data_IF_297597919287
#
_entry.id   IF_297597919287
#
_cell.length_a   1.000
_cell.length_b   1.000
_cell.length_c   1.000
_cell.angle_alpha   90.00
_cell.angle_beta   90.00
_cell.angle_gamma   90.00
#
_symmetry.space_group_name_H-M   'P 1'
#
loop_
_entity.id
_entity.type
_entity.pdbx_description
1 polymer ?
#
# COMPACT_ATOMS: atom_id res chain seq x y z
N UNK A 1 15.26 32.42 -38.81
CA UNK A 1 15.73 32.10 -37.22
C UNK A 1 15.04 32.32 -36.54
N UNK A 2 14.73 31.62 -35.37
CA UNK A 2 13.78 31.82 -34.01
C UNK A 2 12.70 31.72 -34.22
N UNK A 3 12.15 30.48 -34.11
CA UNK A 3 10.83 29.85 -33.40
C UNK A 3 11.56 28.85 -31.60
N UNK A 4 11.40 29.64 -30.39
CA UNK A 4 11.72 29.42 -29.15
C UNK A 4 10.56 30.22 -28.75
N UNK A 5 9.54 29.31 -27.55
CA UNK A 5 9.59 28.48 -26.94
C UNK A 5 7.83 28.10 -26.72
N UNK A 6 7.76 26.69 -26.64
CA UNK A 6 6.72 26.53 -25.83
C UNK A 6 6.18 25.04 -25.63
N UNK A 7 7.37 24.44 -25.09
CA UNK A 7 7.26 22.83 -24.07
C UNK A 7 7.60 23.23 -22.75
N UNK A 8 7.56 23.86 -22.13
CA UNK A 8 7.79 24.28 -20.53
C UNK A 8 6.65 23.59 -19.06
N UNK A 9 5.15 23.93 -19.81
CA UNK A 9 4.17 24.49 -18.82
C UNK A 9 3.48 22.67 -18.66
N UNK A 10 3.93 21.50 -19.73
CA UNK A 10 3.83 20.27 -19.51
C UNK A 10 4.04 19.29 -18.67
N UNK A 11 5.15 19.45 -17.75
CA UNK A 11 5.91 18.85 -16.80
C UNK A 11 5.66 19.34 -15.53
N UNK A 12 5.37 20.33 -14.80
CA UNK A 12 5.10 20.71 -13.85
C UNK A 12 3.92 20.34 -13.58
N UNK A 13 2.90 20.32 -14.07
CA UNK A 13 1.65 20.08 -13.67
C UNK A 13 1.34 18.77 -13.28
N UNK A 14 2.47 17.43 -13.65
CA UNK A 14 2.24 16.17 -13.46
C UNK A 14 2.97 15.97 -12.10
N UNK A 15 4.04 16.72 -11.99
CA UNK A 15 4.93 17.09 -10.54
C UNK A 15 3.86 17.21 -9.65
N UNK A 16 2.77 18.19 -9.63
CA UNK A 16 2.39 18.95 -8.56
C UNK A 16 1.20 17.82 -8.19
N UNK A 17 0.57 17.24 -8.94
CA UNK A 17 -0.36 16.14 -8.97
C UNK A 17 -0.06 15.17 -8.39
N UNK A 18 1.09 14.64 -8.48
CA UNK A 18 1.80 13.29 -7.79
C UNK A 18 2.56 13.65 -6.67
N UNK A 19 2.65 14.92 -6.35
CA UNK A 19 3.30 15.31 -4.93
C UNK A 19 1.67 15.42 -4.33
N UNK A 20 0.82 15.79 -4.77
CA UNK A 20 -0.66 15.90 -3.85
C UNK A 20 -0.88 14.65 -3.58
N UNK A 21 -0.92 13.63 -4.70
CA UNK A 21 -0.90 11.89 -4.01
C UNK A 21 -0.16 11.50 -2.76
N UNK A 22 0.53 11.94 -2.75
CA UNK A 22 1.63 11.48 -1.53
C UNK A 22 1.26 12.08 -0.73
N UNK A 23 1.02 13.06 -0.11
CA UNK A 23 0.49 14.04 0.78
C UNK A 23 -0.83 13.39 0.99
N UNK A 24 -1.71 13.25 0.34
CA UNK A 24 -3.14 12.49 0.98
C UNK A 24 -2.68 11.16 1.54
N UNK A 25 -2.20 10.18 1.32
CA UNK A 25 -1.64 9.00 2.05
C UNK A 25 -1.21 9.71 3.75
N UNK A 26 -0.04 9.89 3.76
CA UNK A 26 0.39 10.24 4.89
C UNK A 26 -0.41 11.18 6.27
N UNK A 27 -1.12 12.13 5.11
CA UNK A 27 -2.19 12.93 6.09
C UNK A 27 -3.37 11.57 6.45
N UNK A 28 -3.89 11.39 5.94
CA UNK A 28 -4.83 9.83 6.16
C UNK A 28 -3.95 8.83 7.15
N UNK A 29 -3.05 8.32 7.03
CA UNK A 29 -2.75 7.77 7.74
C UNK A 29 -2.02 8.27 9.47
N UNK A 30 -1.75 9.81 9.28
CA UNK A 30 -1.28 10.64 10.55
C UNK A 30 -2.77 10.44 11.34
N UNK A 31 -4.37 11.10 10.38
CA UNK A 31 -5.33 11.33 10.80
C UNK A 31 -6.01 10.02 11.71
N UNK A 32 -5.71 8.73 10.71
CA UNK A 32 -5.72 7.19 11.67
C UNK A 32 -5.29 7.53 13.10
N UNK A 33 -3.69 7.84 13.13
CA UNK A 33 -3.24 7.44 14.40
C UNK A 33 -4.15 8.37 15.12
N UNK A 34 -4.09 9.73 14.98
CA UNK A 34 -4.53 10.67 16.19
C UNK A 34 -6.02 10.21 16.42
N UNK A 35 -7.26 9.83 15.69
CA UNK A 35 -8.29 9.32 15.61
C UNK A 35 -8.06 8.36 16.83
N UNK A 36 -7.04 7.23 16.44
CA UNK A 36 -6.38 6.03 17.48
C UNK A 36 -6.34 6.91 18.95
N UNK A 37 -5.95 8.01 19.04
CA UNK A 37 -5.03 8.15 20.50
C UNK A 37 -3.87 7.67 20.59
N UNK A 38 -3.06 7.47 19.61
CA UNK A 38 -1.79 6.46 19.54
C UNK A 38 -1.19 7.62 20.09
N UNK A 39 0.10 7.21 21.14
CA UNK A 39 1.48 7.79 21.68
C UNK A 39 2.50 7.34 21.07
N UNK A 40 3.50 8.08 20.76
CA UNK A 40 4.71 8.12 20.25
C UNK A 40 5.31 6.22 20.80
N UNK A 41 4.89 5.57 22.03
CA UNK A 41 5.24 4.27 22.52
C UNK A 41 4.49 3.06 21.84
N UNK A 42 3.38 3.78 20.89
CA UNK A 42 2.19 2.62 20.46
C UNK A 42 2.62 2.47 18.75
N UNK A 43 3.79 3.21 18.54
CA UNK A 43 3.92 3.41 16.88
C UNK A 43 5.01 2.28 16.48
N UNK A 44 4.43 1.00 16.45
CA UNK A 44 4.70 -0.28 16.16
C UNK A 44 4.80 -0.37 14.45
N UNK A 45 5.13 -1.63 13.69
CA UNK A 45 5.23 -1.81 12.45
C UNK A 45 4.08 -2.04 12.12
N UNK A 46 3.24 -3.01 13.03
CA UNK A 46 1.68 -3.18 12.76
C UNK A 46 0.89 -2.37 12.75
N UNK A 47 1.21 -0.99 13.65
CA UNK A 47 0.11 -0.13 14.01
C UNK A 47 0.51 0.82 12.34
N UNK A 48 1.55 1.29 11.90
CA UNK A 48 1.97 1.74 10.95
C UNK A 48 1.47 1.20 9.75
N UNK A 49 1.61 0.05 9.61
CA UNK A 49 0.84 -0.46 8.88
C UNK A 49 -0.96 -0.67 8.61
N UNK A 50 -1.39 -0.89 9.49
CA UNK A 50 -3.17 -0.40 9.90
C UNK A 50 -3.08 0.90 9.14
N UNK A 51 -1.93 1.98 9.80
CA UNK A 51 -2.35 3.60 9.15
C UNK A 51 -2.77 3.45 7.64
N UNK A 52 -1.68 3.12 6.93
CA UNK A 52 -1.42 2.49 5.66
C UNK A 52 -2.52 1.89 5.02
N UNK A 53 -3.14 0.69 5.51
CA UNK A 53 -4.24 -0.58 5.60
C UNK A 53 -6.00 0.69 5.61
N UNK A 54 -5.64 2.03 6.30
CA UNK A 54 -6.48 2.31 6.08
C UNK A 54 -7.23 3.40 5.55
N UNK A 55 -5.93 3.70 5.02
CA UNK A 55 -5.46 4.96 4.07
C UNK A 55 -5.72 4.32 2.05
N UNK A 56 -5.86 2.78 2.44
CA UNK A 56 -5.83 1.88 1.16
C UNK A 56 -7.42 2.37 0.72
N UNK A 57 -7.24 2.38 -0.84
CA UNK A 57 -8.39 2.79 -1.96
C UNK A 57 -7.88 2.03 -2.96
N UNK A 58 -9.25 1.01 -3.92
CA UNK A 58 -8.82 0.48 -4.49
C UNK A 58 -8.69 0.66 -5.74
N UNK A 59 -7.69 1.59 -6.03
CA UNK A 59 -7.18 2.03 -7.64
C UNK A 59 -5.79 1.61 -7.77
N UNK A 60 -5.54 1.18 -9.17
CA UNK A 60 -4.13 1.02 -9.97
C UNK A 60 -3.09 1.89 -9.39
N UNK A 61 -1.72 1.65 -8.88
CA UNK A 61 -0.90 1.85 -8.38
C UNK A 61 -0.72 2.33 -6.83
N UNK A 62 -1.98 2.00 -6.34
CA UNK A 62 -2.03 2.88 -4.96
C UNK A 62 -0.55 2.20 -4.07
N UNK A 63 -0.24 1.00 -3.99
CA UNK A 63 1.01 0.78 -2.99
C UNK A 63 1.74 1.34 -3.16
N UNK A 64 2.35 0.78 -5.13
CA UNK A 64 3.55 1.38 -5.63
C UNK A 64 3.76 2.74 -5.51
N UNK A 65 2.69 3.87 -5.22
CA UNK A 65 2.95 5.12 -5.37
C UNK A 65 2.91 5.90 -4.10
N UNK A 66 2.99 4.89 -3.08
CA UNK A 66 3.36 5.67 -1.33
C UNK A 66 4.84 6.13 -1.38
N UNK A 67 5.25 6.80 -1.08
CA UNK A 67 6.26 7.46 -0.76
C UNK A 67 6.57 7.45 1.13
N UNK A 68 6.81 6.65 1.70
CA UNK A 68 7.59 6.07 2.77
C UNK A 68 8.11 7.08 3.25
N UNK A 69 9.28 7.79 3.13
CA UNK A 69 9.89 8.61 3.97
C UNK A 69 8.92 9.68 3.53
N UNK A 70 7.63 9.94 3.05
CA UNK A 70 7.17 11.23 3.33
C UNK A 70 6.46 10.76 4.59
N UNK A 71 5.89 9.68 4.70
CA UNK A 71 5.03 9.06 5.20
C UNK A 71 5.41 9.16 6.97
N UNK A 72 7.05 8.71 6.67
CA UNK A 72 7.32 8.91 8.08
C UNK A 72 7.97 9.89 8.55
N UNK A 73 8.01 10.88 7.87
CA UNK A 73 8.37 12.79 8.25
C UNK A 73 7.46 13.12 8.69
N UNK A 74 6.07 12.94 7.88
CA UNK A 74 4.49 13.13 8.60
C UNK A 74 4.36 13.08 9.66
N UNK A 75 4.53 11.51 10.17
CA UNK A 75 4.76 10.89 11.52
C UNK A 75 5.25 11.67 12.38
N UNK A 76 6.96 11.54 12.36
CA UNK A 76 7.73 11.95 12.46
C UNK A 76 7.07 13.94 13.31
N UNK A 77 6.49 14.21 12.58
CA UNK A 77 6.34 15.65 12.73
C UNK A 77 5.18 15.62 13.84
N UNK A 78 4.34 14.98 14.08
CA UNK A 78 3.24 14.54 14.64
C UNK A 78 3.43 13.59 16.13
N UNK A 79 4.58 13.07 16.17
CA UNK A 79 4.78 12.28 17.02
C UNK A 79 6.80 12.50 16.90
N UNK A 80 6.91 13.47 18.06
CA UNK A 80 8.68 13.41 17.32
C UNK A 80 9.81 12.95 18.22
N UNK A 81 9.08 11.76 19.48
CA UNK A 81 9.70 10.92 19.82
C UNK A 81 9.71 9.39 19.96
N UNK A 82 8.65 8.95 18.47
CA UNK A 82 8.78 7.85 18.77
C UNK A 82 9.72 7.39 17.82
N UNK A 83 10.86 7.50 17.87
CA UNK A 83 12.12 6.82 17.31
C UNK A 83 12.95 6.09 18.93
N UNK A 84 12.74 7.13 19.60
CA UNK A 84 13.52 7.54 20.92
C UNK A 84 12.71 6.20 21.81
N UNK A 85 11.57 6.69 21.45
CA UNK A 85 10.30 5.66 22.51
C UNK A 85 10.98 4.19 21.84
N UNK A 86 10.89 3.93 20.98
CA UNK A 86 11.26 2.72 20.20
C UNK A 86 12.86 1.91 20.70
N UNK A 87 13.48 2.37 20.46
CA UNK A 87 15.27 2.20 21.47
C UNK A 87 15.23 1.96 22.95
N UNK A 88 14.05 1.84 23.90
CA UNK A 88 14.38 1.13 25.13
C UNK A 88 13.55 -0.34 25.29
N UNK A 89 12.63 -0.94 24.15
CA UNK A 89 12.05 -1.73 24.15
C UNK A 89 12.37 -3.03 23.37
N UNK A 90 14.04 -3.29 23.26
CA UNK A 90 14.76 -4.15 22.15
C UNK A 90 14.06 -4.28 21.08
N UNK A 91 13.34 -3.31 20.02
CA UNK A 91 13.13 -3.04 19.04
C UNK A 91 14.32 -1.36 18.64
N UNK A 92 14.02 -1.22 17.44
CA UNK A 92 14.45 -0.17 16.82
C UNK A 92 13.51 0.49 15.68
N UNK A 93 13.73 1.88 15.86
CA UNK A 93 12.77 2.76 14.67
C UNK A 93 13.35 1.86 13.27
N UNK A 94 14.42 1.41 13.05
CA UNK A 94 14.90 0.93 12.25
C UNK A 94 14.50 -0.33 11.32
N UNK A 95 14.44 -1.18 12.35
CA UNK A 95 13.58 -2.40 12.38
C UNK A 95 12.28 -2.37 12.34
N UNK A 96 11.75 -1.24 12.99
CA UNK A 96 9.89 -0.83 12.65
C UNK A 96 9.42 -0.76 11.35
N UNK A 97 10.48 0.16 10.55
CA UNK A 97 10.64 0.72 8.95
C UNK A 97 10.91 -0.52 8.20
N UNK A 98 11.62 -1.02 8.72
CA UNK A 98 12.06 -2.22 7.94
C UNK A 98 11.07 -3.48 7.84
N UNK A 99 10.25 -3.48 8.82
CA UNK A 99 9.01 -4.02 8.71
C UNK A 99 7.97 -3.81 7.82
N UNK A 100 7.62 -2.82 8.15
CA UNK A 100 6.69 -1.76 7.11
C UNK A 100 7.41 -1.65 5.53
N UNK A 101 8.32 -1.44 5.42
CA UNK A 101 8.91 -1.40 3.96
C UNK A 101 8.69 -2.74 3.40
N UNK A 102 8.70 -3.98 4.20
CA UNK A 102 8.68 -5.14 3.59
C UNK A 102 7.13 -5.62 3.18
N UNK A 103 6.30 -5.02 4.33
CA UNK A 103 4.70 -5.16 3.69
C UNK A 103 4.42 -4.26 3.43
N UNK A 104 4.86 -2.76 2.15
CA UNK A 104 5.20 -2.12 1.04
C UNK A 104 5.51 -2.80 -0.12
N UNK A 105 6.51 -3.47 -0.24
CA UNK A 105 6.90 -4.29 -0.97
C UNK A 105 6.24 -5.75 -1.40
N UNK A 106 5.12 -6.11 -0.61
CA UNK A 106 4.51 -7.26 -0.69
C UNK A 106 3.07 -6.93 -1.14
N UNK A 107 2.48 -5.55 -0.70
CA UNK A 107 1.24 -5.21 -1.38
C UNK A 107 1.31 -4.64 -2.28
N UNK A 108 2.41 -3.96 -2.87
CA UNK A 108 2.72 -3.15 -4.41
C UNK A 108 3.09 -4.54 -5.18
N UNK A 109 3.88 -5.65 -4.87
CA UNK A 109 3.99 -6.86 -5.54
C UNK A 109 2.64 -7.08 -6.01
N UNK A 110 1.67 -7.55 -5.12
CA UNK A 110 0.67 -8.15 -5.35
C UNK A 110 -0.60 -7.66 -6.42
N UNK A 111 -0.28 -6.30 -6.14
CA UNK A 111 -0.96 -4.92 -6.54
C UNK A 111 -1.00 -5.50 -8.12
N UNK A 112 0.36 -5.24 -8.32
CA UNK A 112 0.97 -5.71 -10.07
C UNK A 112 0.91 -6.39 -10.54
N UNK A 113 0.79 -7.27 -10.09
CA UNK A 113 0.42 -8.79 -10.32
C UNK A 113 -1.48 -8.77 -10.20
N UNK A 114 -2.00 -8.11 -9.87
CA UNK A 114 -3.47 -7.76 -10.35
C UNK A 114 -3.43 -7.41 -11.56
N UNK A 115 -2.90 -6.10 -11.27
CA UNK A 115 -3.28 -4.93 -12.52
C UNK A 115 -2.79 -6.42 -14.24
N UNK A 116 -1.64 -6.75 -13.73
CA UNK A 116 -1.27 -7.26 -15.00
C UNK A 116 -2.20 -8.56 -15.38
N UNK A 117 -3.20 -9.57 -14.09
CA UNK A 117 -4.22 -9.83 -14.47
C UNK A 117 -5.69 -9.30 -14.73
N UNK A 118 -5.28 -7.94 -14.74
CA UNK A 118 -6.46 -6.76 -15.17
C UNK A 118 -6.21 -6.78 -16.78
N UNK A 119 -5.70 -6.70 -17.44
CA UNK A 119 -5.30 -6.24 -18.51
C UNK A 119 -6.14 -7.58 -19.48
N UNK A 120 -5.80 -9.06 -18.64
CA UNK A 120 -6.98 -10.15 -19.75
C UNK A 120 -7.94 -9.74 -19.94
N UNK A 121 -8.79 -10.23 -20.93
CA UNK A 121 -9.70 -10.67 -21.74
C UNK A 121 -10.56 -10.98 -19.94
N UNK A 122 -11.57 -10.69 -19.29
CA UNK A 122 -12.77 -10.67 -18.10
C UNK A 122 -12.99 -12.32 -18.39
N UNK A 123 -13.14 -12.46 -19.48
CA UNK A 123 -13.37 -14.73 -19.30
C UNK A 123 -11.52 -15.01 -19.14
N UNK A 124 -10.93 -14.98 -19.28
CA UNK A 124 -9.54 -15.37 -19.38
C UNK A 124 -9.03 -15.19 -17.79
N UNK A 125 -9.24 -13.82 -16.91
CA UNK A 125 -8.91 -13.91 -15.60
C UNK A 125 -8.88 -14.75 -14.80
N UNK A 126 -8.22 -15.51 -14.34
CA UNK A 126 -7.92 -16.50 -12.88
C UNK A 126 -8.95 -16.23 -12.03
N UNK A 127 -9.59 -17.25 -11.46
CA UNK A 127 -10.54 -17.12 -10.57
C UNK A 127 -10.81 -17.88 -9.00
N UNK A 128 -9.58 -18.82 -9.01
CA UNK A 128 -8.89 -18.96 -7.67
C UNK A 128 -7.80 -18.95 -7.55
N UNK A 129 -6.96 -18.73 -6.24
CA UNK A 129 -5.96 -18.77 -5.77
C UNK A 129 -5.04 -19.35 -6.42
N UNK A 130 -4.86 -20.49 -6.99
CA UNK A 130 -4.20 -21.69 -7.23
C UNK A 130 -4.15 -21.58 -9.24
N UNK A 131 -4.66 -20.89 -9.13
CA UNK A 131 -4.94 -20.19 -11.14
C UNK A 131 -4.22 -19.25 -11.15
N UNK A 132 -4.80 -17.87 -10.41
CA UNK A 132 -3.79 -16.82 -10.64
C UNK A 132 -2.40 -17.25 -10.19
N UNK A 133 -1.94 -17.87 -9.21
CA UNK A 133 -0.37 -17.96 -8.64
C UNK A 133 0.05 -18.94 -9.97
N UNK A 134 -0.68 -20.39 -10.81
CA UNK A 134 -0.01 -20.69 -11.98
C UNK A 134 0.32 -19.19 -13.09
N UNK A 135 -1.18 -18.94 -12.99
CA UNK A 135 -1.07 -17.32 -14.01
C UNK A 135 0.40 -16.86 -13.90
N UNK A 136 0.73 -16.35 -12.58
CA UNK A 136 1.38 -15.45 -12.14
C UNK A 136 2.97 -15.72 -12.34
N UNK A 137 3.27 -17.25 -12.26
CA UNK A 137 4.31 -17.76 -11.98
C UNK A 137 4.63 -18.22 -13.54
N UNK A 138 3.91 -18.28 -14.31
CA UNK A 138 3.78 -18.40 -16.18
C UNK A 138 4.17 -16.95 -17.05
N UNK A 139 3.85 -15.95 -16.18
CA UNK A 139 4.08 -14.46 -16.79
C UNK A 139 5.68 -13.87 -16.17
N UNK A 140 5.72 -14.36 -15.17
CA UNK A 140 7.01 -14.20 -14.51
C UNK A 140 8.11 -14.53 -15.23
N UNK A 141 7.93 -15.52 -15.26
CA UNK A 141 9.00 -16.67 -16.18
C UNK A 141 8.78 -15.98 -17.43
N UNK A 142 8.18 -16.19 -18.21
CA UNK A 142 7.93 -15.41 -19.63
C UNK A 142 9.03 -14.28 -19.37
N UNK A 143 8.63 -13.03 -18.06
CA UNK A 143 9.26 -11.96 -18.56
C UNK A 143 10.90 -11.87 -18.10
N UNK A 144 11.36 -13.26 -17.49
CA UNK A 144 12.62 -13.46 -16.46
C UNK A 144 12.59 -12.61 -15.49
N UNK A 145 11.57 -12.38 -14.41
CA UNK A 145 11.21 -12.03 -13.59
C UNK A 145 11.64 -13.21 -11.92
N UNK A 146 13.10 -13.38 -12.22
CA UNK A 146 13.11 -15.07 -11.89
C UNK A 146 13.19 -14.93 -9.46
N UNK A 147 13.77 -13.19 -9.42
CA UNK A 147 13.87 -13.31 -8.18
C UNK A 147 12.03 -13.01 -7.51
N UNK A 148 11.06 -12.37 -8.42
CA UNK A 148 9.84 -12.65 -8.20
C UNK A 148 9.27 -13.93 -8.16
N UNK A 149 9.71 -14.30 -9.37
CA UNK A 149 8.69 -15.85 -9.19
C UNK A 149 9.68 -16.52 -8.10
N UNK A 150 10.27 -16.44 -7.73
CA UNK A 150 10.82 -17.68 -6.61
C UNK A 150 10.09 -17.01 -5.36
N UNK A 151 9.70 -15.84 -5.13
CA UNK A 151 9.08 -14.58 -4.23
C UNK A 151 7.82 -15.15 -4.00
N UNK A 152 7.35 -15.32 -5.51
CA UNK A 152 5.72 -15.65 -5.54
C UNK A 152 5.37 -17.05 -5.28
N UNK A 153 6.31 -18.43 -5.51
CA UNK A 153 6.24 -19.74 -5.17
C UNK A 153 6.31 -20.05 -3.60
N UNK A 154 6.65 -19.29 -2.96
CA UNK A 154 7.01 -19.42 -1.50
C UNK A 154 5.19 -19.64 -0.95
N UNK A 155 5.09 -20.69 -0.47
CA UNK A 155 4.26 -21.17 -0.31
C UNK A 155 3.24 -20.29 1.21
N UNK A 156 4.21 -19.66 2.01
CA UNK A 156 3.46 -18.78 3.36
C UNK A 156 3.43 -17.41 2.47
N UNK A 157 3.71 -16.88 1.54
CA UNK A 157 3.08 -15.90 0.73
C UNK A 157 2.33 -15.59 0.31
N UNK A 158 1.31 -16.90 -0.09
CA UNK A 158 -0.20 -16.94 -0.88
C UNK A 158 -0.47 -16.08 -2.04
N UNK A 159 1.14 -15.92 -2.67
CA UNK A 159 1.00 -14.97 -3.57
C UNK A 159 -0.28 -14.48 -4.90
N UNK A 160 -0.98 -16.05 -4.91
CA UNK A 160 -2.24 -16.02 -5.97
C UNK A 160 -3.43 -15.87 -5.28
N UNK A 161 -3.23 -16.05 -4.03
CA UNK A 161 -4.42 -15.59 -3.10
C UNK A 161 -4.38 -13.88 -3.29
N UNK A 162 -3.55 -13.40 -2.16
CA UNK A 162 -3.07 -12.12 -2.08
C UNK A 162 -3.54 -11.20 -3.68
N UNK A 163 -2.67 -11.58 -4.68
CA UNK A 163 -2.77 -11.06 -6.35
C UNK A 163 -4.34 -11.15 -6.31
N UNK A 164 -5.64 -12.18 -6.28
CA UNK A 164 -6.70 -12.20 -6.51
C UNK A 164 -7.78 -11.33 -5.84
N UNK A 165 -7.43 -11.07 -4.54
CA UNK A 165 -7.98 -10.55 -3.67
C UNK A 165 -8.00 -9.33 -4.12
N UNK A 166 -6.68 -8.68 -4.24
CA UNK A 166 -6.80 -7.22 -5.26
C UNK A 166 -7.17 -7.06 -6.42
N UNK A 167 -6.92 -7.91 -7.54
CA UNK A 167 -7.86 -8.18 -8.67
C UNK A 167 -9.47 -7.66 -7.95
N UNK A 168 -9.76 -8.31 -7.62
CA UNK A 168 -11.65 -8.60 -7.10
C UNK A 168 -11.57 -6.95 -6.89
N UNK A 169 -10.69 -6.04 -5.70
CA UNK A 169 -11.24 -4.67 -5.39
C UNK A 169 -10.78 -4.08 -6.63
N UNK A 170 -10.39 -4.14 -7.25
CA UNK A 170 -9.74 -3.26 -8.96
C UNK A 170 -11.42 -3.37 -9.54
N UNK A 171 -11.90 -4.96 -9.94
CA UNK A 171 -12.72 -5.16 -10.59
C UNK A 171 -14.14 -4.52 -9.91
N UNK A 172 -14.56 -4.27 -8.62
CA UNK A 172 -15.60 -3.99 -7.81
C UNK A 172 -15.48 -2.52 -7.86
N UNK A 173 -14.36 -1.74 -7.76
CA UNK A 173 -13.97 -0.23 -7.65
C UNK A 173 -14.34 0.30 -9.14
N UNK A 174 -14.73 -0.41 -10.71
CA UNK A 174 -14.59 0.11 -11.59
C UNK A 174 -16.59 0.11 -11.82
N UNK A 175 -17.10 -0.94 -10.81
CA UNK A 175 -18.36 -1.09 -11.03
C UNK A 175 -18.38 0.27 -10.05
N UNK A 176 -18.17 0.99 -9.43
CA UNK A 176 -18.41 1.76 -8.57
C UNK A 176 -18.83 1.08 -6.94
N UNK A 177 -18.22 0.16 -6.76
CA UNK A 177 -18.29 -0.63 -5.28
C UNK A 177 -17.57 -0.02 -4.38
N UNK A 178 -17.87 -0.22 -2.90
CA UNK A 178 -16.22 0.28 -2.34
C UNK A 178 -16.64 -1.39 -1.43
N UNK A 179 -15.80 -2.00 -2.45
CA UNK A 179 -14.71 -3.44 -1.88
C UNK A 179 -13.71 -3.02 -1.49
N UNK A 180 -13.43 -3.47 -0.40
CA UNK A 180 -11.67 -3.45 0.18
C UNK A 180 -11.05 -4.43 0.87
N UNK A 181 -10.44 -4.51 1.41
CA UNK A 181 -8.88 -5.30 1.85
C UNK A 181 -9.61 -5.69 3.18
N UNK A 182 -8.95 -7.01 3.58
CA UNK A 182 -9.92 -7.12 4.71
C UNK A 182 -8.83 -6.27 6.02
N UNK A 183 -7.31 -6.10 5.77
CA UNK A 183 -6.92 -5.25 6.49
C UNK A 183 -7.21 -3.71 6.55
N UNK A 184 -7.85 -3.35 5.21
CA UNK A 184 -8.43 -1.99 5.27
C UNK A 184 -10.18 -2.22 6.37
N UNK A 185 -10.66 -3.17 6.47
CA UNK A 185 -12.05 -3.26 7.66
C UNK A 185 -11.03 -3.14 8.48
N UNK A 186 -10.19 -4.00 9.32
CA UNK A 186 -10.10 -4.19 10.40
C UNK A 186 -9.41 -2.78 11.06
N UNK A 187 -8.94 -2.16 9.97
CA UNK A 187 -8.23 -0.67 10.70
C UNK A 187 -9.75 0.52 10.48
N UNK A 188 -10.76 0.13 9.37
CA UNK A 188 -11.72 1.01 10.12
C UNK A 188 -12.36 0.53 11.45
N UNK A 189 -12.55 -0.66 11.67
CA UNK A 189 -12.99 -1.00 12.81
C UNK A 189 -12.42 -0.85 14.24
N UNK A 190 -11.21 -0.41 14.08
CA UNK A 190 -10.03 -0.13 15.09
C UNK A 190 -9.84 1.44 15.50
N UNK A 191 -10.26 2.03 14.48
CA UNK A 191 -10.63 3.50 14.93
C UNK A 191 -12.22 3.46 15.08
N UNK A 192 -13.13 3.25 14.72
CA UNK A 192 -14.22 3.15 15.21
C UNK A 192 -14.13 2.78 16.78
N UNK A 193 -13.39 1.62 17.17
CA UNK A 193 -13.83 1.47 18.42
C UNK A 193 -12.62 2.02 19.53
N UNK A 194 -11.78 2.67 19.13
CA UNK A 194 -11.09 3.87 19.80
C UNK A 194 -11.68 5.09 19.94
N UNK A 195 -12.64 5.55 18.86
CA UNK A 195 -13.28 6.97 19.16
C UNK A 195 -14.71 6.37 19.87
N UNK A 196 -15.22 5.54 20.15
CA UNK A 196 -16.53 5.39 20.75
C UNK A 196 -16.41 4.77 22.17
N UNK A 197 -14.89 4.51 22.57
CA UNK A 197 -14.04 4.63 24.03
C UNK A 197 -14.25 5.84 24.53
N UNK A 198 -14.82 7.41 23.90
CA UNK A 198 -15.07 8.31 24.25
C UNK A 198 -16.63 8.68 24.94
N UNK A 199 -17.31 7.69 24.66
CA UNK A 199 -18.99 8.13 25.04
C UNK A 199 -18.94 7.28 26.38
#
# INVERSE_FOLDING_TARGET
MSTEDNNSNTSSLNGAAVANVHNEVADIAVAFLMDCRLTDQDLTAGILEMALEYAYKPHPRFWRDIDLAGVVEAISLQYPHWRCAMATEGNSAEGVLHEVDLALFCNRFYEDMAEMMMELPKPARPRTGPAALQWICEELARNRRFAELHFAQVPEVQCGKHALIFMTCLEQAELGHETVLLGTQIARQYREKRMDDVT
#
